data_IF_654292670446
#
_entry.id   IF_654292670446
#
_cell.length_a   1.000
_cell.length_b   1.000
_cell.length_c   1.000
_cell.angle_alpha   90.00
_cell.angle_beta   90.00
_cell.angle_gamma   90.00
#
_symmetry.space_group_name_H-M   'P 1'
#
loop_
_entity.id
_entity.type
_entity.pdbx_description
1 polymer ?
#
# COMPACT_ATOMS: atom_id res chain seq x y z
N UNK A 1 -3.77 3.63 5.97
CA UNK A 1 -4.93 3.32 5.27
C UNK A 1 -4.75 1.24 5.80
N UNK A 2 -5.81 0.91 6.51
CA UNK A 2 -6.45 -0.38 6.62
C UNK A 2 -7.18 -0.51 5.49
N UNK A 3 -7.10 -1.92 4.85
CA UNK A 3 -8.50 -2.56 4.21
C UNK A 3 -8.64 -3.96 4.27
N UNK A 4 -9.65 -4.20 4.02
CA UNK A 4 -10.27 -5.48 3.47
C UNK A 4 -10.98 -5.98 2.14
N UNK A 5 -12.58 -6.28 2.36
CA UNK A 5 -13.49 -6.53 1.21
C UNK A 5 -14.15 -5.08 1.03
N UNK A 6 -14.65 -4.95 -0.05
CA UNK A 6 -14.79 -3.57 -0.64
C UNK A 6 -15.62 -2.16 0.04
N UNK A 7 -16.62 -3.02 1.20
CA UNK A 7 -16.91 -1.81 2.13
C UNK A 7 -15.97 -1.80 3.51
N UNK A 8 -14.92 -2.17 3.95
CA UNK A 8 -14.02 -2.13 5.01
C UNK A 8 -12.75 -1.40 4.75
N UNK A 9 -12.73 -0.32 4.69
CA UNK A 9 -11.62 0.70 4.95
C UNK A 9 -11.66 1.54 5.80
N UNK A 10 -10.84 2.17 6.25
CA UNK A 10 -10.56 2.78 7.37
C UNK A 10 -9.24 3.60 6.83
N UNK A 11 -9.27 5.47 7.39
CA UNK A 11 -7.76 5.86 6.80
C UNK A 11 -7.67 6.65 8.20
N UNK A 12 -6.30 6.10 8.93
CA UNK A 12 -5.59 7.15 9.97
C UNK A 12 -4.05 7.93 9.10
N UNK A 13 -4.71 9.11 9.52
CA UNK A 13 -3.59 10.32 9.09
C UNK A 13 -2.40 10.69 10.26
N UNK A 14 -1.34 11.09 9.74
CA UNK A 14 -0.25 10.94 10.82
C UNK A 14 1.10 11.86 10.13
N UNK A 15 0.16 13.02 10.61
CA UNK A 15 1.43 14.08 10.35
C UNK A 15 2.25 14.28 11.38
N UNK A 16 3.27 14.94 10.73
CA UNK A 16 4.85 14.64 11.34
C UNK A 16 4.37 15.83 12.87
N UNK A 17 5.07 15.44 14.14
CA UNK A 17 4.85 16.20 15.10
C UNK A 17 3.05 16.13 15.68
N UNK A 18 2.05 15.20 14.90
CA UNK A 18 0.45 15.69 15.12
C UNK A 18 0.19 14.30 15.82
N UNK A 19 1.15 13.34 16.12
CA UNK A 19 0.58 11.74 16.79
C UNK A 19 1.25 11.36 17.92
N UNK A 20 0.63 10.84 18.36
CA UNK A 20 1.80 9.71 19.61
C UNK A 20 1.30 8.60 19.64
N UNK A 21 2.63 8.03 20.25
CA UNK A 21 3.15 6.25 19.99
C UNK A 21 1.87 5.76 19.87
N UNK A 22 0.66 5.79 20.78
CA UNK A 22 -0.53 5.29 21.34
C UNK A 22 -1.44 5.78 19.70
N UNK A 23 -1.14 6.91 19.20
CA UNK A 23 -1.89 6.78 18.33
C UNK A 23 -2.07 5.89 17.37
N UNK A 24 -0.22 5.42 16.87
CA UNK A 24 0.00 4.22 16.16
C UNK A 24 -0.18 2.99 16.40
N UNK A 25 0.23 2.96 18.07
CA UNK A 25 0.13 1.42 17.99
C UNK A 25 -2.05 1.16 18.12
N UNK A 26 -2.76 2.21 18.43
CA UNK A 26 -4.31 2.02 18.36
C UNK A 26 -4.49 1.94 16.57
N UNK A 27 -4.08 2.49 15.87
CA UNK A 27 -3.57 2.21 14.35
C UNK A 27 -3.75 0.53 13.98
N UNK A 28 -2.30 0.45 14.64
CA UNK A 28 -1.78 -0.78 14.25
C UNK A 28 -2.29 -1.86 15.04
N UNK A 29 -3.17 -1.63 15.79
CA UNK A 29 -4.21 -2.98 16.61
C UNK A 29 -5.79 -2.93 15.38
N UNK A 30 -5.63 -2.15 14.55
CA UNK A 30 -6.98 -2.13 13.99
C UNK A 30 -6.95 -2.96 13.23
N UNK A 31 -8.20 -4.24 13.18
CA UNK A 31 -8.35 -5.38 12.62
C UNK A 31 -10.11 -5.17 11.69
N UNK A 32 -9.55 -5.34 10.46
CA UNK A 32 -10.85 -5.18 9.20
C UNK A 32 -10.79 -6.56 8.70
N UNK A 33 -12.42 -7.25 9.25
CA UNK A 33 -12.04 -8.76 8.22
C UNK A 33 -13.11 -8.89 6.69
N UNK A 34 -13.35 -9.89 6.65
CA UNK A 34 -14.12 -9.39 5.28
C UNK A 34 -13.77 -9.88 3.57
N UNK A 35 -12.81 -10.64 3.43
CA UNK A 35 -12.12 -10.48 2.09
C UNK A 35 -11.14 -9.73 1.30
N UNK A 36 -11.08 -9.03 0.39
CA UNK A 36 -9.57 -8.75 -0.15
C UNK A 36 -10.19 -7.80 -1.45
N UNK A 37 -9.93 -6.29 -1.05
CA UNK A 37 -10.41 -5.45 -2.35
C UNK A 37 -9.29 -4.33 -2.47
N UNK A 38 -8.59 -4.41 -3.74
CA UNK A 38 -7.35 -3.56 -3.34
C UNK A 38 -7.88 -2.08 -4.01
N UNK A 39 -9.12 -1.66 -4.77
CA UNK A 39 -9.54 -0.35 -5.24
C UNK A 39 -9.79 0.37 -4.24
N UNK A 40 -10.86 -0.23 -3.11
CA UNK A 40 -10.67 1.16 -2.47
C UNK A 40 -9.53 1.39 -1.72
N UNK A 41 -8.71 0.77 -1.40
CA UNK A 41 -7.28 1.72 -0.50
C UNK A 41 -6.58 2.66 -1.76
N UNK A 42 -6.62 1.92 -2.70
CA UNK A 42 -5.96 3.02 -4.05
C UNK A 42 -6.38 4.25 -4.07
N UNK A 43 -7.92 3.76 -4.27
CA UNK A 43 -8.94 5.44 -4.38
C UNK A 43 -8.62 6.06 -3.37
N UNK A 44 -8.42 5.68 -2.27
CA UNK A 44 -8.46 6.68 -0.44
C UNK A 44 -7.11 7.27 -0.54
N UNK A 45 -6.10 6.33 -1.20
CA UNK A 45 -4.35 7.14 -0.97
C UNK A 45 -4.37 7.89 -2.29
N UNK A 46 -4.79 7.67 -3.23
CA UNK A 46 -5.16 8.64 -4.04
C UNK A 46 -5.69 10.07 -3.76
N UNK A 47 -6.76 9.84 -3.36
CA UNK A 47 -7.95 10.95 -2.89
C UNK A 47 -7.22 11.96 -1.64
N UNK A 48 -5.82 11.29 -1.00
CA UNK A 48 -5.15 11.82 -0.44
C UNK A 48 -4.12 12.75 -0.60
N UNK A 49 -3.42 12.29 -1.85
CA UNK A 49 -2.90 13.33 -2.88
C UNK A 49 -3.33 14.73 -2.92
N UNK A 50 -4.60 14.55 -3.35
CA UNK A 50 -4.99 15.94 -3.74
C UNK A 50 -5.27 16.88 -2.57
N UNK A 51 -5.08 16.14 -1.09
CA UNK A 51 -5.39 17.36 -0.12
C UNK A 51 -4.29 17.53 1.03
N UNK A 52 -2.92 17.23 0.51
CA UNK A 52 -1.77 17.79 1.20
C UNK A 52 -0.64 16.52 1.47
N UNK A 53 -0.62 15.33 0.23
CA UNK A 53 -0.06 14.68 -0.20
C UNK A 53 0.67 14.33 -1.39
N UNK A 54 0.75 15.28 -1.86
CA UNK A 54 1.10 15.49 -3.29
C UNK A 54 2.62 14.91 -3.99
N UNK A 55 3.17 14.64 -3.13
CA UNK A 55 4.62 14.25 -3.25
C UNK A 55 5.00 12.99 -2.72
N UNK A 56 3.89 12.12 -2.18
CA UNK A 56 4.34 10.77 -1.64
C UNK A 56 4.04 9.48 -2.50
N UNK A 57 4.33 8.51 -1.69
CA UNK A 57 4.66 7.19 -2.51
C UNK A 57 3.73 6.18 -1.90
N UNK A 58 3.62 5.15 -2.27
CA UNK A 58 2.93 4.46 -1.51
C UNK A 58 3.08 3.05 -1.11
N UNK A 59 3.29 2.69 -0.39
CA UNK A 59 3.69 1.34 0.27
C UNK A 59 2.62 0.22 0.56
N UNK A 60 1.90 -0.62 -0.13
CA UNK A 60 1.13 -2.04 -0.17
C UNK A 60 1.27 -2.81 0.28
N UNK A 61 0.86 -3.14 1.31
CA UNK A 61 0.95 -4.56 1.87
C UNK A 61 -0.70 -4.87 2.10
N UNK A 62 -0.36 -6.62 1.73
CA UNK A 62 -1.31 -7.82 1.62
C UNK A 62 -0.53 -8.88 1.93
N UNK A 63 -1.53 -9.50 2.03
CA UNK A 63 -1.50 -11.26 2.05
C UNK A 63 -2.56 -11.88 1.52
N UNK A 64 -3.25 -11.13 0.70
CA UNK A 64 -4.23 -11.53 0.20
C UNK A 64 -4.31 -11.27 -1.43
N UNK A 65 -5.01 -11.95 -2.52
CA UNK A 65 -4.96 -12.25 -3.29
C UNK A 65 -6.65 -11.11 -4.26
N UNK A 66 -6.30 -10.24 -5.37
CA UNK A 66 -7.25 -9.82 -5.39
C UNK A 66 -6.78 -9.16 -6.99
N UNK A 67 -7.34 -9.33 -8.13
CA UNK A 67 -7.76 -8.99 -9.42
C UNK A 67 -8.38 -7.86 -9.25
N UNK A 68 -7.65 -6.69 -10.10
CA UNK A 68 -8.14 -5.49 -10.28
C UNK A 68 -8.38 -5.34 -12.04
N UNK A 69 -9.74 -4.78 -12.72
CA UNK A 69 -10.08 -4.66 -13.69
C UNK A 69 -9.29 -3.74 -14.65
N UNK A 70 -9.49 -4.41 -15.94
CA UNK A 70 -7.97 -3.25 -16.62
C UNK A 70 -8.77 -2.00 -16.67
N UNK A 71 -9.69 -1.31 -17.20
CA UNK A 71 -10.01 -0.54 -17.29
C UNK A 71 -10.02 0.43 -15.92
N UNK A 72 -9.31 -0.14 -14.82
CA UNK A 72 -9.33 0.84 -13.45
C UNK A 72 -7.91 0.74 -13.33
N UNK A 73 -7.02 -0.32 -13.98
CA UNK A 73 -5.55 -0.55 -13.71
C UNK A 73 -5.18 0.64 -14.98
N UNK A 74 -5.67 0.63 -16.12
CA UNK A 74 -5.29 1.47 -17.19
C UNK A 74 -5.70 3.54 -16.57
N UNK A 75 -6.57 3.17 -15.75
CA UNK A 75 -7.10 4.77 -15.02
C UNK A 75 -5.64 5.04 -13.94
N UNK A 76 -5.40 3.80 -13.13
CA UNK A 76 -4.32 4.19 -11.88
C UNK A 76 -2.66 4.11 -12.42
N UNK A 77 -2.57 3.41 -13.79
CA UNK A 77 -1.56 4.03 -14.60
C UNK A 77 -1.57 5.41 -15.19
N UNK A 78 -2.42 6.06 -15.82
CA UNK A 78 -2.57 7.37 -16.04
C UNK A 78 -2.54 8.61 -14.88
N UNK A 79 -2.78 7.80 -13.20
CA UNK A 79 -2.73 8.64 -12.51
C UNK A 79 -1.05 8.51 -11.91
N UNK A 80 -0.68 7.59 -11.61
CA UNK A 80 0.88 7.53 -11.75
C UNK A 80 1.63 8.32 -12.47
N UNK A 81 1.62 8.14 -13.74
CA UNK A 81 2.65 8.86 -14.50
C UNK A 81 1.80 9.98 -14.36
N UNK A 82 0.73 10.87 -14.20
CA UNK A 82 0.62 12.37 -14.44
C UNK A 82 0.87 12.72 -12.78
N UNK A 83 0.78 12.58 -11.71
CA UNK A 83 1.34 12.46 -10.65
C UNK A 83 2.40 12.10 -9.53
N UNK A 84 3.29 11.04 -10.70
CA UNK A 84 5.04 10.76 -10.45
C UNK A 84 5.15 10.29 -8.93
N UNK A 85 3.82 9.72 -8.67
CA UNK A 85 3.87 8.48 -7.21
C UNK A 85 4.49 7.09 -7.94
N UNK A 86 5.13 6.52 -7.35
CA UNK A 86 5.47 4.93 -7.34
C UNK A 86 4.54 4.19 -5.70
N UNK A 87 4.48 2.73 -6.24
CA UNK A 87 4.07 1.94 -5.48
C UNK A 87 4.51 0.95 -5.23
N UNK A 88 5.41 0.38 -3.82
CA UNK A 88 6.01 -0.56 -3.93
C UNK A 88 4.78 -1.47 -2.97
N UNK A 89 4.80 -2.64 -3.56
CA UNK A 89 3.87 -3.67 -2.97
C UNK A 89 5.48 -4.92 -1.81
N UNK A 90 4.67 -5.00 -0.83
CA UNK A 90 5.29 -5.69 -0.11
C UNK A 90 4.19 -6.94 0.39
N UNK A 91 4.44 -8.22 -0.53
CA UNK A 91 3.34 -9.18 -0.05
C UNK A 91 3.92 -10.25 1.29
N UNK A 92 2.75 -10.44 2.04
CA UNK A 92 2.96 -11.15 3.30
C UNK A 92 2.81 -12.77 3.11
N UNK A 93 3.97 -13.24 2.56
CA UNK A 93 3.95 -14.75 1.45
C UNK A 93 4.21 -15.86 2.41
N UNK A 94 4.44 -15.79 3.82
CA UNK A 94 4.02 -16.52 4.90
C UNK A 94 4.89 -18.11 4.47
N UNK A 95 5.88 -17.77 3.08
CA UNK A 95 6.52 -18.77 2.45
C UNK A 95 5.96 -19.51 1.28
N UNK A 96 4.73 -19.22 0.92
CA UNK A 96 4.39 -19.53 -0.67
C UNK A 96 4.67 -18.82 -1.38
N UNK A 97 5.36 -19.79 -2.30
CA UNK A 97 6.04 -18.81 -3.96
C UNK A 97 4.79 -18.64 -4.70
N UNK A 98 4.94 -17.72 -5.68
CA UNK A 98 4.17 -17.14 -6.73
C UNK A 98 2.84 -16.49 -6.32
N UNK A 99 2.65 -15.57 -5.62
CA UNK A 99 1.39 -14.87 -5.39
C UNK A 99 1.37 -13.66 -5.74
N UNK A 100 2.44 -13.09 -6.26
CA UNK A 100 2.92 -11.69 -6.67
C UNK A 100 2.17 -11.22 -7.99
N UNK A 101 1.42 -11.72 -8.33
CA UNK A 101 0.25 -11.62 -9.64
C UNK A 101 -0.56 -10.36 -9.56
N UNK A 102 -1.21 -10.48 -8.21
CA UNK A 102 -1.76 -9.52 -7.80
C UNK A 102 -1.13 -8.08 -8.05
N UNK A 103 -0.37 -7.76 -7.67
CA UNK A 103 0.92 -6.75 -7.52
C UNK A 103 1.26 -6.61 -8.39
N UNK A 104 1.87 -7.47 -9.25
CA UNK A 104 2.42 -6.47 -10.58
C UNK A 104 1.90 -6.14 -11.14
N UNK A 105 0.65 -5.92 -11.71
CA UNK A 105 -0.11 -4.61 -12.49
C UNK A 105 0.73 -3.56 -12.39
N UNK A 106 0.14 -3.56 -10.88
CA UNK A 106 0.52 -1.79 -10.02
C UNK A 106 1.66 -1.08 -9.42
N UNK A 107 2.37 -2.07 -9.10
CA UNK A 107 3.52 -2.20 -8.26
C UNK A 107 4.92 -1.90 -9.27
N UNK A 108 5.29 -0.83 -8.74
CA UNK A 108 6.85 -0.60 -9.47
C UNK A 108 8.03 -1.80 -8.80
N UNK A 109 7.63 -1.99 -7.62
CA UNK A 109 8.65 -3.08 -6.70
C UNK A 109 7.97 -4.20 -6.22
N UNK A 110 8.15 -5.04 -5.88
CA UNK A 110 7.49 -6.14 -4.94
C UNK A 110 8.82 -6.34 -4.10
N UNK A 111 8.29 -6.64 -2.89
CA UNK A 111 9.50 -7.13 -1.93
C UNK A 111 8.61 -8.48 -0.80
N UNK A 112 8.86 -9.64 -0.92
CA UNK A 112 8.37 -10.99 -0.16
C UNK A 112 8.48 -10.56 1.18
N UNK A 113 7.97 -10.69 2.21
CA UNK A 113 8.39 -10.85 4.03
C UNK A 113 9.08 -12.22 4.26
N UNK A 114 9.45 -12.82 3.34
CA UNK A 114 10.41 -14.03 3.22
C UNK A 114 12.19 -13.22 3.02
N UNK A 115 12.24 -12.44 2.49
CA UNK A 115 13.27 -11.91 1.08
C UNK A 115 13.60 -10.98 2.66
N UNK A 116 12.43 -9.90 3.67
CA UNK A 116 13.12 -8.99 3.99
C UNK A 116 13.85 -8.70 5.65
N UNK A 117 14.18 -10.35 5.52
CA UNK A 117 15.33 -10.66 6.60
C UNK A 117 16.12 -9.37 7.12
N UNK A 118 16.40 -8.42 6.90
CA UNK A 118 17.53 -7.77 7.49
C UNK A 118 16.89 -5.92 7.65
N UNK A 119 17.66 -5.29 8.01
CA UNK A 119 17.25 -3.49 8.15
C UNK A 119 18.10 -3.00 6.66
N UNK A 120 19.02 -3.85 5.64
CA UNK A 120 19.42 -3.45 4.72
C UNK A 120 18.27 -3.08 3.99
N UNK A 121 17.20 -3.77 3.64
CA UNK A 121 16.05 -4.16 2.37
C UNK A 121 15.46 -2.99 3.11
N UNK A 122 14.97 -2.88 4.21
CA UNK A 122 13.61 -1.42 4.75
C UNK A 122 14.72 -0.03 4.90
N UNK A 123 16.13 -0.15 4.49
CA UNK A 123 16.81 1.32 4.71
C UNK A 123 16.65 0.97 2.89
N UNK A 124 17.04 0.46 2.10
CA UNK A 124 17.27 0.38 0.62
C UNK A 124 15.75 0.96 0.13
N UNK A 125 14.37 0.50 0.93
CA UNK A 125 13.05 1.32 0.77
C UNK A 125 13.07 2.43 0.67
N UNK A 126 13.35 3.41 1.98
CA UNK A 126 13.95 4.49 2.96
C UNK A 126 14.69 5.48 1.68
N UNK A 127 15.22 5.19 1.45
CA UNK A 127 17.20 5.68 1.15
C UNK A 127 16.26 5.93 -0.68
N UNK A 128 15.24 5.35 -1.24
CA UNK A 128 15.10 5.41 -2.42
C UNK A 128 14.26 6.82 -2.87
N UNK A 129 14.15 7.57 -1.64
CA UNK A 129 12.95 9.35 -1.91
C UNK A 129 14.01 10.23 -1.47
N UNK A 130 15.22 10.06 -1.74
CA UNK A 130 16.35 11.35 -1.10
C UNK A 130 16.46 11.31 -2.59
#
# INVERSE_FOLDING_TARGET
IHFAGSSSCKVDVFLPGQHSMQDKMNAAETFLGGGTDFKRPLDEAIQLMDVGFENADIVFLTDGLCELPEDYLATLRKEQAARKFTVTGILLDAGSPGMDFSLTPFCQKIYRTSELAGDEIVRSMVSQRV
#
